data_IF_884919061851
#
_entry.id   IF_884919061851
#
_cell.length_a   1.000
_cell.length_b   1.000
_cell.length_c   1.000
_cell.angle_alpha   90.00
_cell.angle_beta   90.00
_cell.angle_gamma   90.00
#
_symmetry.space_group_name_H-M   'P 1'
#
loop_
_entity.id
_entity.type
_entity.pdbx_description
1 polymer ?
#
# COMPACT_ATOMS: atom_id res chain seq x y z
N UNK A 1 12.92 -11.97 3.43
CA UNK A 1 11.94 -11.71 4.89
C UNK A 1 11.07 -12.09 4.85
N UNK A 2 10.00 -11.21 4.34
CA UNK A 2 8.22 -11.86 4.30
C UNK A 2 8.17 -13.44 3.64
N UNK A 3 8.94 -13.66 2.79
CA UNK A 3 8.69 -15.05 2.10
C UNK A 3 9.03 -16.13 2.86
N UNK A 4 10.49 -15.91 3.88
CA UNK A 4 11.04 -16.85 4.53
C UNK A 4 9.89 -17.37 5.94
N UNK A 5 8.83 -16.25 6.44
CA UNK A 5 7.77 -16.55 7.38
C UNK A 5 6.93 -17.70 6.82
N UNK A 6 6.74 -17.93 5.61
CA UNK A 6 6.27 -18.84 4.76
C UNK A 6 6.75 -20.56 4.27
N UNK A 7 8.10 -20.03 4.01
CA UNK A 7 8.70 -21.38 3.83
C UNK A 7 10.35 -20.92 3.66
N UNK A 8 10.80 -21.71 4.24
CA UNK A 8 12.63 -21.12 4.01
C UNK A 8 13.33 -21.93 3.07
N UNK A 9 14.30 -21.02 2.51
CA UNK A 9 14.78 -21.59 1.41
C UNK A 9 14.58 -21.35 -0.27
N UNK A 10 13.41 -20.40 -0.24
CA UNK A 10 12.77 -19.92 -1.12
C UNK A 10 13.64 -19.12 -2.22
N UNK A 11 13.75 -19.65 -3.92
CA UNK A 11 14.48 -18.66 -4.77
C UNK A 11 13.13 -18.08 -5.63
N UNK A 12 13.47 -16.85 -5.83
CA UNK A 12 12.49 -15.97 -7.03
C UNK A 12 12.70 -15.60 -8.01
N UNK A 13 12.37 -15.99 -9.03
CA UNK A 13 12.51 -15.73 -10.06
C UNK A 13 12.90 -14.01 -10.20
N UNK A 14 13.94 -13.37 -10.85
CA UNK A 14 13.70 -12.06 -11.16
C UNK A 14 12.68 -10.77 -11.64
N UNK A 15 12.00 -11.83 -12.63
CA UNK A 15 11.17 -11.14 -13.03
C UNK A 15 9.47 -11.29 -11.81
N UNK A 16 9.97 -12.06 -11.36
CA UNK A 16 8.63 -12.31 -10.01
C UNK A 16 8.68 -11.09 -8.80
N UNK A 17 10.14 -10.64 -8.52
CA UNK A 17 10.64 -9.46 -7.73
C UNK A 17 10.17 -8.02 -8.50
N UNK A 18 10.24 -7.88 -9.62
CA UNK A 18 9.95 -6.97 -10.42
C UNK A 18 8.40 -6.78 -10.61
N UNK A 19 7.39 -8.04 -10.84
CA UNK A 19 6.00 -7.90 -11.03
C UNK A 19 6.18 -7.61 -9.14
N UNK A 20 6.29 -7.94 -8.06
CA UNK A 20 6.15 -7.54 -6.92
C UNK A 20 6.03 -6.28 -6.99
N UNK A 21 7.18 -5.30 -7.21
CA UNK A 21 7.60 -4.22 -7.06
C UNK A 21 6.74 -3.59 -7.88
N UNK A 22 6.07 -3.48 -9.39
CA UNK A 22 5.48 -2.77 -10.60
C UNK A 22 3.67 -2.84 -9.36
N UNK A 23 3.35 -3.69 -8.97
CA UNK A 23 2.13 -4.19 -8.20
C UNK A 23 2.11 -3.27 -7.22
N UNK A 24 3.16 -3.01 -6.27
CA UNK A 24 3.24 -2.70 -4.87
C UNK A 24 3.28 -0.89 -4.90
N UNK A 25 4.15 -0.50 -6.24
CA UNK A 25 4.21 0.79 -6.20
C UNK A 25 2.72 1.25 -6.95
N UNK A 26 2.10 0.87 -7.98
CA UNK A 26 0.97 0.93 -8.03
C UNK A 26 0.12 1.28 -6.67
N UNK A 27 -0.40 -0.09 -6.41
CA UNK A 27 -1.11 0.23 -4.87
C UNK A 27 -0.31 1.11 -3.96
N UNK A 28 0.43 1.79 -3.89
CA UNK A 28 0.99 2.25 -2.81
C UNK A 28 0.17 3.78 -3.28
N UNK A 29 0.86 4.03 -4.55
CA UNK A 29 0.54 5.43 -5.18
C UNK A 29 -1.05 5.96 -4.81
N UNK A 30 -1.65 4.45 -5.83
CA UNK A 30 -2.84 4.99 -5.69
C UNK A 30 -3.32 4.98 -4.27
N UNK A 31 -3.22 4.34 -2.97
CA UNK A 31 -3.63 4.83 -1.49
C UNK A 31 -3.13 5.95 -1.44
N UNK A 32 -1.92 6.57 -1.83
CA UNK A 32 -1.36 7.77 -1.59
C UNK A 32 -2.42 9.05 -1.96
N UNK A 33 -3.23 8.68 -3.35
CA UNK A 33 -3.79 9.60 -3.81
C UNK A 33 -4.99 9.67 -2.91
N UNK A 34 -5.48 8.93 -2.47
CA UNK A 34 -6.79 8.42 -2.01
C UNK A 34 -7.04 9.62 -0.28
N UNK A 35 -6.00 8.97 0.13
CA UNK A 35 -5.19 9.55 1.07
C UNK A 35 -4.99 10.65 1.28
N UNK A 36 -4.37 11.63 0.09
CA UNK A 36 -4.50 13.01 -0.18
C UNK A 36 -5.91 13.72 0.15
N UNK A 37 -6.87 13.06 -0.92
CA UNK A 37 -8.13 13.73 -0.85
C UNK A 37 -8.99 13.30 0.27
N UNK A 38 -8.47 12.66 1.62
CA UNK A 38 -8.97 12.81 3.19
C UNK A 38 -8.31 13.54 3.62
N UNK A 39 -7.28 13.85 3.57
CA UNK A 39 -6.45 15.04 4.28
C UNK A 39 -6.92 16.59 3.82
N UNK A 40 -7.31 17.06 2.09
CA UNK A 40 -7.88 18.15 2.00
C UNK A 40 -9.07 18.32 2.47
N UNK A 41 -9.96 16.80 2.32
CA UNK A 41 -11.60 16.62 2.76
C UNK A 41 -11.52 17.37 4.44
N UNK A 42 -10.70 16.80 5.09
CA UNK A 42 -10.36 17.61 6.55
C UNK A 42 -9.64 18.81 6.51
N UNK A 43 -9.44 19.30 5.22
CA UNK A 43 -9.07 20.74 5.42
C UNK A 43 -7.34 20.82 5.82
N UNK A 44 -6.56 20.00 5.45
CA UNK A 44 -5.34 19.79 5.79
C UNK A 44 -4.44 19.67 4.73
N UNK A 45 -2.91 20.09 4.58
CA UNK A 45 -2.17 19.50 3.62
C UNK A 45 -1.06 18.07 3.50
N UNK A 46 -0.96 18.31 5.05
CA UNK A 46 -0.24 17.66 5.91
C UNK A 46 -1.16 16.33 5.61
N UNK A 47 -0.75 14.54 5.46
CA UNK A 47 -1.82 13.59 5.44
C UNK A 47 -0.85 12.93 6.77
N UNK A 48 -2.10 11.92 7.25
CA UNK A 48 -2.02 11.33 8.52
C UNK A 48 -2.16 10.12 8.70
N UNK A 49 -1.88 9.27 9.50
CA UNK A 49 -2.15 7.81 9.87
C UNK A 49 -3.75 7.23 9.49
N UNK A 50 -4.23 8.38 10.34
CA UNK A 50 -5.79 8.55 10.25
C UNK A 50 -6.25 8.88 8.91
N UNK A 51 -5.69 9.48 8.18
CA UNK A 51 -6.27 9.56 6.76
C UNK A 51 -5.89 7.73 5.55
N UNK A 52 -5.05 7.67 5.72
CA UNK A 52 -4.88 6.02 5.27
C UNK A 52 -5.35 5.21 6.00
N UNK A 53 -6.07 4.94 6.85
CA UNK A 53 -7.01 3.90 7.68
C UNK A 53 -8.19 4.40 7.08
N UNK A 54 -8.91 5.68 6.75
CA UNK A 54 -10.30 5.99 6.23
C UNK A 54 -9.77 5.53 4.68
N UNK A 55 -8.39 6.28 4.05
CA UNK A 55 -9.35 5.54 2.59
C UNK A 55 -8.93 4.33 2.54
N UNK A 56 -8.57 3.57 3.22
CA UNK A 56 -8.16 1.84 3.33
C UNK A 56 -9.67 1.32 3.54
N UNK A 57 -10.40 1.83 4.68
CA UNK A 57 -11.76 1.72 4.79
C UNK A 57 -12.64 1.96 4.00
N UNK A 58 -12.27 3.01 3.30
CA UNK A 58 -13.71 3.33 1.82
C UNK A 58 -13.58 2.82 0.78
N UNK A 59 -12.09 1.84 0.46
CA UNK A 59 -11.58 1.29 -1.04
C UNK A 59 -12.27 -0.18 -0.25
N UNK A 60 -12.58 -0.58 0.90
CA UNK A 60 -13.44 -1.74 1.37
C UNK A 60 -12.03 -2.97 1.74
N UNK A 61 -10.74 -1.90 1.72
CA UNK A 61 -9.81 -2.83 2.32
C UNK A 61 -10.30 -3.43 3.35
N UNK A 62 -10.04 -5.00 4.17
CA UNK A 62 -10.00 -5.53 5.53
C UNK A 62 -8.76 -5.66 6.46
N UNK A 63 -9.24 -5.05 7.26
CA UNK A 63 -8.25 -4.99 8.48
C UNK A 63 -8.14 -6.50 8.90
#
# INVERSE_FOLDING_TARGET
EIAQDFKTDLRFQSSAVLALQEASEAYLVGLFEDTNLCAIHAKRVTIMPKDIQLARRIRGERA
#
